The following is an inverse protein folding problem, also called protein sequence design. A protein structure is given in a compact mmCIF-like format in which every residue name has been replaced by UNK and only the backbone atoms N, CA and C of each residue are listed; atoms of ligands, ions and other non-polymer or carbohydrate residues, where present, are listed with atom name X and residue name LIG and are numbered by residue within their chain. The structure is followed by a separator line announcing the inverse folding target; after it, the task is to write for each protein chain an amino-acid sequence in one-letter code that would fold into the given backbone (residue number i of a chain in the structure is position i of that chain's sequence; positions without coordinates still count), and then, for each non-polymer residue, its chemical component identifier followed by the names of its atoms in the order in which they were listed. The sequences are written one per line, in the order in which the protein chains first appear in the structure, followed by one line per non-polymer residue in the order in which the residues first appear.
data_IF_222365912288
#
_entry.id   IF_222365912288
#
_cell.length_a   1.000
_cell.length_b   1.000
_cell.length_c   1.000
_cell.angle_alpha   90.00
_cell.angle_beta   90.00
_cell.angle_gamma   90.00
#
_symmetry.space_group_name_H-M   'P 1'
#
loop_
_entity.id
_entity.type
_entity.pdbx_description
1 polymer ?
#
# COMPACT_ATOMS: atom_id res chain seq x y z
N UNK A 1 1.01 -22.28 21.24
CA UNK A 1 2.38 -21.75 20.54
C UNK A 1 2.93 -22.12 22.01
N UNK A 2 3.50 -23.71 21.87
CA UNK A 2 4.24 -24.08 23.17
C UNK A 2 5.82 -24.31 22.96
N UNK A 3 6.18 -23.82 21.55
CA UNK A 3 7.15 -24.03 21.90
C UNK A 3 8.32 -22.68 21.21
N UNK A 4 7.68 -21.57 20.93
CA UNK A 4 8.03 -20.54 19.91
C UNK A 4 8.78 -21.05 18.99
N UNK A 5 8.84 -21.80 18.24
CA UNK A 5 9.24 -22.44 16.42
C UNK A 5 8.43 -21.38 15.42
N UNK A 6 9.82 -20.73 14.84
CA UNK A 6 8.71 -20.14 14.10
C UNK A 6 9.15 -21.01 12.41
N UNK A 7 8.28 -21.01 11.29
CA UNK A 7 8.55 -21.54 10.50
C UNK A 7 8.15 -20.67 8.77
N UNK A 8 9.21 -20.16 7.90
CA UNK A 8 8.88 -19.88 6.94
C UNK A 8 8.13 -20.56 5.96
N UNK A 9 7.35 -19.86 5.45
CA UNK A 9 6.06 -20.64 4.91
C UNK A 9 6.17 -20.84 3.15
N UNK A 10 6.28 -19.56 3.02
CA UNK A 10 6.87 -18.69 1.48
C UNK A 10 7.82 -18.23 1.48
N UNK A 11 8.85 -18.99 0.29
CA UNK A 11 10.16 -18.93 -0.04
C UNK A 11 10.39 -18.00 -1.57
N UNK A 12 9.57 -17.56 -1.99
CA UNK A 12 9.80 -16.87 -3.31
C UNK A 12 10.19 -14.79 -2.75
N UNK A 13 10.23 -14.10 -3.60
CA UNK A 13 10.76 -12.46 -3.12
C UNK A 13 9.50 -12.00 -3.50
N UNK A 14 8.41 -12.81 -3.32
CA UNK A 14 6.74 -11.61 -4.19
C UNK A 14 6.24 -11.37 -2.43
N UNK A 15 5.58 -10.06 -3.09
CA UNK A 15 4.85 -9.71 -1.58
C UNK A 15 4.09 -10.38 -1.05
N UNK A 16 3.31 -11.48 -0.31
CA UNK A 16 2.71 -11.88 0.35
C UNK A 16 2.44 -11.58 1.68
N UNK A 17 0.92 -11.42 1.43
CA UNK A 17 0.04 -10.34 2.68
C UNK A 17 -1.54 -11.61 3.00
N UNK A 18 -2.33 -10.85 4.05
CA UNK A 18 -3.77 -11.07 4.68
C UNK A 18 -3.52 -12.76 4.72
N UNK A 19 -2.80 -13.60 5.53
CA UNK A 19 -2.51 -14.79 5.92
C UNK A 19 -4.35 -15.22 6.50
N UNK A 20 -4.78 -16.59 5.88
CA UNK A 20 -5.67 -17.07 6.27
C UNK A 20 -6.20 -18.61 6.86
N UNK A 21 -6.43 -19.19 8.20
CA UNK A 21 -5.97 -20.59 8.16
C UNK A 21 -7.38 -21.34 7.47
N UNK A 22 -7.29 -21.85 6.74
CA UNK A 22 -8.47 -22.64 6.52
C UNK A 22 -8.87 -23.66 7.48
N UNK A 23 -10.17 -23.72 7.88
CA UNK A 23 -11.12 -24.49 9.24
C UNK A 23 -9.80 -26.04 9.42
N UNK A 24 -9.87 -26.75 8.36
CA UNK A 24 -9.14 -27.82 8.94
C UNK A 24 -7.63 -27.91 9.12
N UNK A 25 -7.27 -26.98 9.72
CA UNK A 25 -5.52 -26.08 9.50
C UNK A 25 -4.62 -26.98 9.02
N UNK A 26 -4.80 -27.66 7.47
CA UNK A 26 -3.98 -28.21 6.28
C UNK A 26 -2.97 -27.05 5.24
N UNK A 27 -4.08 -25.88 5.26
CA UNK A 27 -3.98 -25.04 4.53
C UNK A 27 -3.96 -23.41 5.03
N UNK A 28 -3.15 -22.71 4.31
CA UNK A 28 -3.48 -20.62 4.92
C UNK A 28 -3.58 -20.53 3.53
N UNK A 29 -4.26 -19.50 3.34
CA UNK A 29 -4.72 -18.90 2.00
C UNK A 29 -3.99 -17.48 2.35
N UNK A 30 -3.58 -17.02 1.15
CA UNK A 30 -3.08 -15.21 1.15
C UNK A 30 -3.11 -14.58 0.09
N UNK A 31 -3.25 -13.51 -0.19
CA UNK A 31 -2.31 -12.80 -1.12
C UNK A 31 -1.36 -12.77 -1.77
N UNK A 32 -0.51 -13.05 -2.70
CA UNK A 32 0.45 -12.95 -3.14
C UNK A 32 0.62 -12.22 -4.76
N UNK A 33 1.35 -11.11 -4.57
CA UNK A 33 1.80 -10.61 -5.80
C UNK A 33 3.09 -11.49 -7.04
N UNK A 34 3.20 -12.76 -6.67
CA UNK A 34 3.57 -13.82 -7.29
C UNK A 34 3.53 -13.15 -9.28
N UNK A 35 1.97 -13.04 -9.33
CA UNK A 35 2.09 -13.33 -10.80
C UNK A 35 2.09 -11.61 -11.17
N UNK A 36 2.76 -10.46 -10.35
CA UNK A 36 2.27 -9.81 -10.48
C UNK A 36 0.89 -8.42 -10.53
N UNK A 37 0.08 -9.03 -10.30
CA UNK A 37 -0.97 -8.65 -10.07
C UNK A 37 -1.50 -9.54 -8.83
N UNK A 38 -2.17 -8.69 -7.71
CA UNK A 38 -2.62 -9.25 -5.89
C UNK A 38 -3.57 -10.55 -6.74
N UNK A 39 -3.52 -11.88 -6.09
CA UNK A 39 -3.92 -12.61 -6.69
C UNK A 39 -3.95 -13.93 -5.53
N UNK A 40 -4.95 -14.51 -5.16
CA UNK A 40 -5.23 -15.91 -4.20
C UNK A 40 -4.50 -16.86 -3.98
N UNK A 41 -3.47 -16.98 -3.38
CA UNK A 41 -2.70 -18.58 -3.22
C UNK A 41 -3.20 -19.23 -2.36
N UNK A 42 -2.80 -20.60 -2.10
CA UNK A 42 -2.93 -21.53 -0.57
C UNK A 42 -1.78 -22.19 -0.83
N UNK A 43 -1.57 -22.19 0.66
CA UNK A 43 -0.65 -23.49 0.73
C UNK A 43 -0.74 -25.05 1.95
N UNK A 44 0.14 -25.80 1.08
CA UNK A 44 -0.29 -26.72 1.97
C UNK A 44 1.10 -26.46 2.97
N UNK A 45 0.65 -26.60 4.40
CA UNK A 45 1.47 -26.52 5.17
C UNK A 45 2.56 -27.57 5.76
N UNK A 46 2.05 -28.84 5.38
CA UNK A 46 2.61 -30.45 5.88
C UNK A 46 3.29 -30.15 5.07
N UNK A 47 3.23 -29.85 3.50
CA UNK A 47 4.15 -30.66 2.10
C UNK A 47 4.63 -29.02 2.05
N UNK A 48 3.95 -27.91 1.50
CA UNK A 48 4.99 -26.83 1.48
C UNK A 48 4.57 -26.13 -0.16
N UNK A 49 3.64 -26.95 -0.59
CA UNK A 49 3.26 -26.67 -1.93
C UNK A 49 2.05 -25.59 -1.91
N UNK A 50 2.17 -24.57 -2.83
CA UNK A 50 1.69 -23.81 -2.56
C UNK A 50 1.32 -23.46 -4.67
N UNK A 51 -0.46 -22.89 -4.57
CA UNK A 51 -0.95 -22.93 -5.62
C UNK A 51 -1.58 -21.73 -5.69
N UNK A 52 -1.86 -20.87 -6.87
CA UNK A 52 -2.46 -19.97 -7.38
C UNK A 52 -3.75 -20.20 -7.60
N UNK A 53 -5.02 -19.74 -6.58
CA UNK A 53 -6.40 -20.21 -7.18
C UNK A 53 -7.18 -19.03 -7.49
N UNK A 54 -7.06 -18.14 -7.84
CA UNK A 54 -7.78 -16.82 -8.55
C UNK A 54 -6.59 -16.40 -9.59
N UNK A 55 -6.75 -15.83 -10.62
CA UNK A 55 -6.01 -14.96 -11.58
C UNK A 55 -7.22 -14.03 -12.39
N UNK A 56 -7.20 -12.65 -11.92
CA UNK A 56 -7.68 -11.51 -12.27
C UNK A 56 -6.91 -10.32 -12.76
N UNK A 57 -7.22 -9.82 -13.51
CA UNK A 57 -6.40 -8.36 -14.03
C UNK A 57 -6.13 -7.08 -13.08
N UNK A 58 -7.20 -7.11 -12.41
CA UNK A 58 -6.75 -6.18 -11.53
C UNK A 58 -6.21 -6.10 -10.05
N UNK A 59 -7.51 -7.12 -9.08
CA UNK A 59 -6.93 -7.54 -8.14
C UNK A 59 -7.28 -8.20 -7.49
N UNK A 60 -7.29 -9.27 -6.65
CA UNK A 60 -8.16 -10.11 -5.43
C UNK A 60 -7.68 -10.11 -4.01
N UNK A 61 -7.70 -10.57 -3.16
CA UNK A 61 -7.11 -10.01 -1.51
C UNK A 61 -8.00 -10.29 -0.54
N UNK A 62 -7.64 -9.91 0.34
CA UNK A 62 -8.17 -10.30 1.67
C UNK A 62 -8.90 -11.69 2.20
N UNK A 63 -8.83 -12.72 1.60
CA UNK A 63 -9.92 -14.55 1.37
C UNK A 63 -9.98 -14.12 2.95
N UNK A 64 -11.16 -14.79 3.26
CA UNK A 64 -11.40 -15.86 4.31
C UNK A 64 -11.84 -16.48 3.98
N UNK A 65 -12.26 -17.45 5.07
CA UNK A 65 -13.03 -18.74 5.08
C UNK A 65 -14.06 -18.66 5.72
N UNK A 66 -15.18 -19.76 5.13
CA UNK A 66 -16.26 -19.85 5.82
C UNK A 66 -15.87 -20.51 6.94
N UNK A 67 -16.12 -20.83 8.26
CA UNK A 67 -16.14 -21.84 9.17
C UNK A 67 -17.13 -22.55 9.41
N UNK A 68 -18.00 -22.84 8.27
CA UNK A 68 -19.21 -23.57 8.36
C UNK A 68 -19.32 -24.53 6.93
N UNK A 69 -18.39 -24.11 5.80
CA UNK A 69 -18.70 -24.81 4.64
C UNK A 69 -17.40 -24.92 3.87
N UNK A 70 -16.64 -24.05 4.39
CA UNK A 70 -14.80 -24.41 3.94
C UNK A 70 -15.05 -23.50 2.75
N UNK A 71 -16.12 -22.40 2.38
CA UNK A 71 -16.17 -21.46 1.74
C UNK A 71 -15.03 -20.82 1.47
N UNK A 72 -13.97 -20.34 -0.04
CA UNK A 72 -13.21 -19.05 0.25
C UNK A 72 -14.11 -17.79 -0.42
N UNK A 73 -13.99 -16.88 0.28
CA UNK A 73 -14.51 -15.30 0.36
C UNK A 73 -13.44 -14.71 -0.27
N UNK A 74 -13.28 -13.31 -1.17
CA UNK A 74 -12.05 -13.07 -1.10
C UNK A 74 -12.97 -11.49 -1.69
N UNK A 75 -12.14 -9.93 -1.77
CA UNK A 75 -12.60 -9.01 -2.09
C UNK A 75 -11.81 -8.46 -3.30
N UNK A 76 -12.25 -8.31 -4.22
CA UNK A 76 -11.96 -7.71 -6.13
C UNK A 76 -12.14 -6.34 -6.02
N UNK A 77 -11.32 -5.85 -6.30
CA UNK A 77 -11.22 -4.56 -7.53
C UNK A 77 -12.20 -4.41 -8.74
N UNK A 78 -13.27 -4.05 -9.02
CA UNK A 78 -15.02 -4.45 -9.89
C UNK A 78 -14.20 -3.44 -11.11
N UNK A 79 -14.49 -2.46 -10.35
CA UNK A 79 -14.32 -0.82 -11.29
C UNK A 79 -13.32 0.45 -10.61
N UNK A 80 -12.79 1.73 -10.66
CA UNK A 80 -12.23 2.23 -10.40
C UNK A 80 -12.64 2.76 -8.76
N UNK A 81 -13.56 2.61 -8.51
CA UNK A 81 -13.94 3.25 -7.44
C UNK A 81 -15.19 1.58 -6.43
N UNK A 82 -15.19 0.97 -7.13
CA UNK A 82 -16.26 -0.29 -6.97
C UNK A 82 -15.37 -1.33 -6.18
N UNK A 83 -15.56 -1.80 -5.18
CA UNK A 83 -15.48 -3.36 -4.46
C UNK A 83 -16.22 -4.39 -4.33
N UNK A 84 -15.92 -5.36 -4.74
CA UNK A 84 -16.94 -6.57 -4.54
C UNK A 84 -16.40 -7.92 -3.68
N UNK A 85 -16.93 -8.45 -2.90
CA UNK A 85 -16.60 -9.59 -2.20
C UNK A 85 -17.31 -10.68 -3.22
N UNK A 86 -15.94 -12.01 -3.65
CA UNK A 86 -16.55 -12.75 -4.18
C UNK A 86 -16.24 -14.54 -3.94
N UNK A 87 -16.80 -15.35 -4.39
CA UNK A 87 -15.98 -16.57 -3.93
C UNK A 87 -15.09 -17.13 -4.97
N UNK A 88 -13.81 -17.47 -4.25
CA UNK A 88 -13.07 -18.24 -5.13
C UNK A 88 -13.18 -19.50 -4.62
N UNK A 89 -12.71 -20.11 -5.69
CA UNK A 89 -13.02 -21.73 -5.36
C UNK A 89 -11.44 -22.28 -5.42
N UNK A 90 -11.03 -22.58 -4.34
CA UNK A 90 -9.66 -23.24 -3.79
C UNK A 90 -9.09 -24.14 -4.40
N UNK A 91 -10.15 -25.31 -5.17
CA UNK A 91 -9.91 -26.20 -5.87
C UNK A 91 -8.58 -26.12 -6.82
N UNK A 92 -9.15 -24.84 -7.70
CA UNK A 92 -8.87 -24.32 -8.78
C UNK A 92 -6.89 -24.24 -8.97
N UNK A 93 -6.56 -24.80 -9.77
CA UNK A 93 -4.99 -24.88 -10.16
C UNK A 93 -4.86 -24.01 -11.35
N UNK A 94 -4.30 -22.50 -10.80
CA UNK A 94 -4.02 -21.69 -11.98
C UNK A 94 -2.18 -21.96 -12.08
N UNK A 95 -2.10 -22.29 -13.39
CA UNK A 95 -0.36 -22.44 -13.59
C UNK A 95 -0.67 -20.84 -14.39
N UNK A 96 0.43 -19.73 -13.71
CA UNK A 96 0.04 -18.68 -14.11
C UNK A 96 1.62 -18.64 -14.51
N UNK A 97 2.35 -17.78 -15.54
CA UNK A 97 3.72 -17.62 -15.67
C UNK A 97 4.15 -17.09 -14.66
N UNK A 98 4.68 -17.14 -13.82
CA UNK A 98 5.19 -16.43 -12.74
C UNK A 98 6.29 -15.47 -12.85
N UNK A 99 5.50 -13.95 -13.31
CA UNK A 99 6.35 -12.83 -13.76
C UNK A 99 7.90 -12.56 -12.20
N UNK A 100 8.26 -12.85 -12.53
CA UNK A 100 9.45 -12.61 -11.18
C UNK A 100 9.12 -10.90 -10.91
N UNK A 101 9.41 -10.66 -9.66
CA UNK A 101 9.26 -9.33 -9.24
C UNK A 101 10.26 -9.12 -9.26
N UNK A 102 11.74 -9.72 -9.49
CA UNK A 102 12.94 -8.97 -9.87
C UNK A 102 12.80 -8.20 -11.38
N UNK A 103 12.17 -8.96 -12.23
CA UNK A 103 11.74 -8.05 -13.68
C UNK A 103 11.00 -7.03 -13.07
N UNK A 104 10.10 -6.86 -12.54
CA UNK A 104 9.14 -5.57 -12.83
C UNK A 104 9.79 -4.52 -11.85
N UNK A 105 10.69 -4.78 -11.02
CA UNK A 105 10.92 -3.57 -9.69
C UNK A 105 12.30 -3.57 -9.88
N UNK A 106 12.90 -4.44 -10.07
CA UNK A 106 14.27 -4.34 -9.84
C UNK A 106 15.37 -4.24 -11.06
N UNK A 107 15.01 -4.39 -11.87
CA UNK A 107 15.70 -4.05 -13.31
C UNK A 107 16.08 -2.65 -13.44
N UNK A 108 15.11 -1.82 -12.94
CA UNK A 108 15.52 -0.31 -12.98
C UNK A 108 16.63 0.33 -12.06
N UNK A 109 16.97 -0.73 -11.10
CA UNK A 109 18.01 -0.63 -9.97
C UNK A 109 19.25 -1.80 -10.61
N UNK A 110 19.09 -2.45 -11.86
CA UNK A 110 20.24 -2.63 -12.02
C UNK A 110 20.29 -2.28 -13.21
N UNK A 111 19.62 -1.81 -14.30
CA UNK A 111 19.25 -0.62 -15.50
C UNK A 111 20.87 0.46 -15.28
N UNK A 112 21.40 0.44 -15.53
CA UNK A 112 22.51 1.93 -15.91
C UNK A 112 21.97 3.00 -16.44
N UNK A 113 21.58 3.94 -16.71
CA UNK A 113 20.51 4.94 -16.71
C UNK A 113 21.12 5.14 -18.22
N UNK A 114 20.62 5.05 -19.04
CA UNK A 114 20.73 5.14 -20.98
C UNK A 114 21.83 6.49 -20.94
N UNK A 115 21.42 7.24 -19.93
CA UNK A 115 22.26 8.53 -20.33
C UNK A 115 23.65 8.21 -18.74
N UNK A 116 24.62 8.31 -19.38
CA UNK A 116 25.64 8.28 -18.50
C UNK A 116 25.35 9.26 -17.79
N UNK A 117 25.46 9.30 -15.83
CA UNK A 117 25.72 10.76 -15.09
C UNK A 117 27.11 11.06 -15.49
N UNK A 118 27.31 11.51 -16.48
CA UNK A 118 28.85 11.92 -17.07
C UNK A 118 29.10 13.54 -16.20
N UNK A 119 30.11 13.41 -15.81
CA UNK A 119 30.13 14.80 -14.54
C UNK A 119 30.10 14.74 -13.09
N UNK A 120 29.22 13.86 -12.56
CA UNK A 120 29.19 14.07 -11.12
C UNK A 120 29.56 12.35 -10.52
N UNK A 121 30.72 12.86 -10.28
CA UNK A 121 31.47 12.01 -8.88
C UNK A 121 30.96 12.63 -8.19
N UNK A 122 29.88 11.16 -7.25
CA UNK A 122 29.56 12.03 -6.11
C UNK A 122 30.44 12.01 -4.88
N UNK A 123 31.56 11.35 -4.97
CA UNK A 123 32.82 10.68 -4.23
C UNK A 123 33.62 12.91 -4.10
N UNK A 124 33.49 13.32 -5.45
CA UNK A 124 34.23 14.70 -5.95
C UNK A 124 33.50 15.58 -5.97
N UNK A 125 32.38 15.79 -6.82
CA UNK A 125 31.84 16.59 -6.48
C UNK A 125 30.53 17.09 -6.01
N UNK A 126 29.95 16.57 -4.45
CA UNK A 126 29.36 17.08 -3.46
C UNK A 126 30.30 17.77 -2.60
N UNK A 127 30.64 18.96 -2.81
CA UNK A 127 31.22 19.84 -1.86
C UNK A 127 30.02 20.03 -0.72
N UNK A 128 29.82 19.32 0.46
CA UNK A 128 29.07 19.34 1.41
C UNK A 128 29.99 20.85 2.19
N UNK A 129 29.61 22.26 1.35
CA UNK A 129 30.13 23.26 2.17
C UNK A 129 29.31 23.43 3.75
N UNK A 130 28.35 22.95 4.01
CA UNK A 130 27.87 23.42 5.42
C UNK A 130 27.21 22.18 5.76
N UNK A 131 27.36 21.13 6.50
CA UNK A 131 26.60 20.44 7.58
C UNK A 131 26.05 20.78 8.64
N UNK A 132 24.87 20.84 9.11
CA UNK A 132 24.49 20.74 10.59
C UNK A 132 22.99 19.90 11.02
N UNK A 133 22.87 19.68 12.32
CA UNK A 133 21.78 18.89 12.68
C UNK A 133 20.44 19.56 12.48
N UNK A 134 19.55 18.85 11.72
CA UNK A 134 18.28 19.48 11.76
C UNK A 134 17.60 19.56 12.62
N UNK A 135 17.29 20.79 13.38
CA UNK A 135 16.38 20.78 14.26
C UNK A 135 15.23 21.55 14.00
N UNK A 136 14.08 20.69 14.43
CA UNK A 136 12.89 20.74 13.82
C UNK A 136 12.09 21.88 14.31
N UNK A 137 12.99 22.96 14.85
CA UNK A 137 12.29 24.41 15.61
C UNK A 137 11.63 24.99 14.34
N UNK A 138 10.53 25.29 14.46
CA UNK A 138 9.43 26.23 13.60
C UNK A 138 10.11 26.45 12.03
N UNK A 139 10.50 25.55 11.59
CA UNK A 139 10.38 25.99 9.71
C UNK A 139 9.18 25.63 9.37
N UNK A 140 8.11 25.53 10.38
CA UNK A 140 7.11 25.47 9.29
C UNK A 140 6.57 26.52 8.70
N UNK A 141 6.41 26.04 7.39
CA UNK A 141 5.87 27.07 6.48
C UNK A 141 4.80 27.14 5.75
N UNK A 142 3.79 27.93 5.40
CA UNK A 142 2.64 27.96 4.57
C UNK A 142 2.69 26.53 3.62
N UNK A 143 1.92 25.86 3.79
CA UNK A 143 1.51 24.83 2.86
C UNK A 143 0.63 25.35 1.55
N UNK A 144 -0.78 25.24 2.18
CA UNK A 144 -1.67 25.90 1.66
C UNK A 144 -2.93 26.67 2.33
N UNK A 145 -3.69 27.54 1.50
CA UNK A 145 -5.03 28.07 1.95
C UNK A 145 -5.93 27.90 1.20
N UNK A 146 -7.25 27.18 1.44
CA UNK A 146 -8.51 27.08 0.92
C UNK A 146 -9.81 28.05 1.26
N UNK A 147 -10.28 28.71 0.72
CA UNK A 147 -11.23 29.69 0.88
C UNK A 147 -12.66 29.50 0.09
N UNK A 148 -13.64 29.01 0.99
CA UNK A 148 -14.56 28.28 0.75
C UNK A 148 -15.74 29.37 0.90
N UNK A 149 -16.83 30.22 -0.45
CA UNK A 149 -17.75 30.63 0.00
C UNK A 149 -18.78 29.61 0.63
N UNK A 150 -19.68 30.19 1.43
CA UNK A 150 -20.29 29.11 1.89
C UNK A 150 -21.80 30.21 2.35
N UNK A 151 -22.66 31.02 0.98
CA UNK A 151 -23.50 31.59 0.65
C UNK A 151 -23.31 33.28 2.09
N UNK A 152 -23.68 33.53 2.62
CA UNK A 152 -23.32 34.87 3.78
C UNK A 152 -21.86 34.61 4.59
N UNK A 153 -21.55 33.43 4.42
CA UNK A 153 -20.26 32.94 5.21
C UNK A 153 -19.00 32.83 4.36
N UNK A 154 -17.68 32.79 4.82
CA UNK A 154 -16.59 32.39 4.31
C UNK A 154 -15.58 31.53 5.52
N UNK A 155 -15.61 30.32 4.27
CA UNK A 155 -14.56 29.28 5.00
C UNK A 155 -13.31 29.44 4.73
N UNK A 156 -12.28 29.66 5.76
CA UNK A 156 -11.08 29.65 5.46
C UNK A 156 -10.15 28.17 6.19
N UNK A 157 -9.34 27.51 5.44
CA UNK A 157 -8.44 26.57 5.79
C UNK A 157 -7.37 26.94 5.60
N UNK A 158 -6.70 26.80 6.42
CA UNK A 158 -4.78 27.11 6.07
C UNK A 158 -4.49 26.18 6.71
N UNK A 159 -2.97 25.69 6.17
CA UNK A 159 -2.20 24.28 6.60
C UNK A 159 -1.03 25.06 6.46
N UNK A 160 0.17 24.66 7.52
CA UNK A 160 1.51 24.73 7.68
C UNK A 160 1.98 23.35 7.99
N UNK A 161 3.25 23.53 7.33
CA UNK A 161 3.90 21.76 7.52
C UNK A 161 5.56 22.18 7.62
N UNK A 162 6.74 21.50 7.95
CA UNK A 162 7.70 21.01 8.03
C UNK A 162 8.03 20.92 6.88
N UNK A 163 9.33 20.53 6.79
CA UNK A 163 9.68 20.18 5.43
C UNK A 163 9.68 18.72 5.29
N UNK A 164 9.92 18.19 6.58
CA UNK A 164 9.40 16.37 6.44
C UNK A 164 8.64 15.85 7.03
N UNK A 165 7.29 17.28 6.85
CA UNK A 165 5.97 16.56 6.98
C UNK A 165 5.60 16.03 8.62
N UNK A 166 6.56 16.05 9.34
CA UNK A 166 6.13 15.27 10.76
C UNK A 166 5.34 16.55 11.62
N UNK A 167 5.37 17.87 11.19
CA UNK A 167 4.46 18.55 12.25
C UNK A 167 3.43 19.64 11.35
N UNK A 168 1.91 19.53 11.09
CA UNK A 168 0.97 19.56 10.35
C UNK A 168 0.34 20.56 11.49
N UNK A 169 0.09 21.33 10.84
CA UNK A 169 -0.71 22.48 11.62
C UNK A 169 -1.75 23.03 11.08
N UNK A 170 -3.21 23.14 11.31
CA UNK A 170 -4.38 23.58 10.61
C UNK A 170 -4.99 24.20 11.08
N UNK A 171 -5.25 25.72 10.33
CA UNK A 171 -6.58 26.62 11.17
C UNK A 171 -7.57 26.66 9.90
N UNK A 172 -8.24 27.03 11.14
CA UNK A 172 -10.16 27.02 10.38
C UNK A 172 -10.52 28.36 10.86
N UNK A 173 -10.99 28.89 9.83
CA UNK A 173 -11.88 30.55 10.40
C UNK A 173 -13.47 30.59 9.79
N UNK A 174 -14.02 30.65 10.06
CA UNK A 174 -15.59 31.07 9.18
C UNK A 174 -16.01 32.95 9.78
N UNK A 175 -15.99 33.28 8.62
CA UNK A 175 -16.40 34.70 8.59
C UNK A 175 -17.98 34.82 8.30
N UNK A 176 -18.93 35.35 9.04
CA UNK A 176 -20.24 35.21 8.80
C UNK A 176 -20.91 37.12 8.48
N UNK A 177 -20.83 36.84 6.96
CA UNK A 177 -21.06 38.28 6.68
C UNK A 177 -22.94 38.50 6.67
N UNK A 178 -23.58 37.91 7.54
CA UNK A 178 -24.84 38.16 7.67
C UNK A 178 -25.44 39.68 8.29
N UNK A 179 -25.63 40.34 7.78
CA UNK A 179 -25.99 42.01 8.29
C UNK A 179 -26.66 41.34 9.42
N UNK A 180 -26.33 41.65 10.47
CA UNK A 180 -27.35 41.75 12.11
C UNK A 180 -28.32 43.20 11.69
N UNK A 181 -29.21 42.81 11.32
CA UNK A 181 -30.43 44.07 11.30
C UNK A 181 -30.80 43.57 12.59
N UNK A 182 -30.42 44.60 13.48
CA UNK A 182 -30.88 45.51 14.76
C UNK A 182 -31.86 46.05 13.72
N UNK A 183 -32.95 46.26 14.06
CA UNK A 183 -34.00 47.03 14.19
C UNK A 183 -34.16 46.91 16.44
#
# INVERSE_FOLDING_TARGET
VTTGDVQRITKDSAADYNPVWHPDGKYVSFTSHSGGTPNIHTVNINTGESKQVSDVGDAVWAAQWSPSDSTLMATTLWDVDTVRIVKVDPHRDITTEKLSMRHRFTDWRNTEPDFPLTGIDPAKDVNILRSHRYTPTLGVKHFTTLVLPMGYEVLGITQWTDAMTRHIFVGVGIVDFSENNTH
#
